data_IF_106654522532
#
_entry.id   IF_106654522532
#
_cell.length_a   1.000
_cell.length_b   1.000
_cell.length_c   1.000
_cell.angle_alpha   90.00
_cell.angle_beta   90.00
_cell.angle_gamma   90.00
#
_symmetry.space_group_name_H-M   'P 1'
#
loop_
_entity.id
_entity.type
_entity.pdbx_description
1 polymer ?
#
# COMPACT_ATOMS: atom_id res chain seq x y z
N UNK A 1 24.58 24.92 8.13
CA UNK A 1 24.76 25.85 9.00
C UNK A 1 23.53 26.90 9.02
N UNK A 2 22.31 26.71 10.12
CA UNK A 2 22.06 27.83 10.43
C UNK A 2 20.98 27.25 11.60
N UNK A 3 21.40 27.40 12.60
CA UNK A 3 20.29 27.13 14.22
C UNK A 3 18.95 28.00 14.38
N UNK A 4 17.31 28.19 14.29
CA UNK A 4 16.99 28.58 15.55
C UNK A 4 16.10 28.07 16.27
N UNK A 5 16.12 28.40 17.42
CA UNK A 5 15.91 27.55 19.17
C UNK A 5 14.91 28.13 19.40
N UNK A 6 14.19 27.86 20.37
CA UNK A 6 13.62 27.69 21.44
C UNK A 6 12.03 28.33 21.23
N UNK A 7 10.76 27.89 22.03
CA UNK A 7 10.83 27.40 23.77
C UNK A 7 9.80 26.32 23.87
N UNK A 8 10.54 25.55 25.05
CA UNK A 8 9.99 24.88 26.21
C UNK A 8 8.85 25.36 27.08
N UNK A 9 7.62 24.29 27.28
CA UNK A 9 7.73 23.82 28.61
C UNK A 9 6.16 25.01 28.87
N UNK A 10 4.89 23.92 29.25
CA UNK A 10 4.55 23.52 30.50
C UNK A 10 3.71 22.78 30.30
N UNK A 11 3.51 21.18 30.07
CA UNK A 11 3.16 20.26 31.31
C UNK A 11 1.57 20.59 31.35
N UNK A 12 0.67 18.99 31.48
CA UNK A 12 0.95 17.87 32.03
C UNK A 12 -0.61 17.32 31.37
N UNK A 13 0.10 15.76 31.81
CA UNK A 13 -0.83 14.88 30.87
C UNK A 13 -1.49 14.13 31.74
N UNK A 14 -2.59 13.46 31.11
CA UNK A 14 -3.20 11.95 31.70
C UNK A 14 -3.29 10.86 31.04
N UNK A 15 -2.04 9.55 31.09
CA UNK A 15 -2.43 8.35 31.45
C UNK A 15 -2.10 7.90 29.89
N UNK A 16 -1.22 7.05 29.71
CA UNK A 16 -1.19 6.05 29.02
C UNK A 16 -1.08 5.06 30.18
N UNK A 17 -1.33 3.37 29.72
CA UNK A 17 -0.65 2.44 30.85
C UNK A 17 -0.30 1.09 29.72
N UNK A 18 0.58 0.90 28.99
CA UNK A 18 1.20 -0.57 28.82
C UNK A 18 1.72 -1.11 30.11
N UNK A 19 0.87 -2.58 30.90
CA UNK A 19 1.86 -3.01 31.34
C UNK A 19 2.03 -4.85 30.67
N UNK A 20 2.72 -4.81 30.42
CA UNK A 20 3.10 -6.32 29.85
C UNK A 20 3.77 -6.95 31.32
N UNK A 21 3.50 -8.44 31.69
CA UNK A 21 4.02 -9.54 31.94
C UNK A 21 3.55 -9.12 33.23
N UNK A 22 3.10 -9.90 34.36
CA UNK A 22 3.18 -11.46 34.97
C UNK A 22 1.81 -11.84 35.49
N UNK A 23 1.37 -12.61 35.03
CA UNK A 23 0.97 -13.61 35.70
C UNK A 23 0.60 -15.29 34.87
N UNK A 24 1.85 -15.89 34.32
CA UNK A 24 2.01 -16.96 34.34
C UNK A 24 2.18 -18.13 35.85
N UNK A 25 1.06 -18.73 36.13
CA UNK A 25 1.02 -19.51 37.07
C UNK A 25 0.92 -20.96 36.84
N UNK A 26 1.31 -22.12 36.91
CA UNK A 26 1.66 -23.23 36.21
C UNK A 26 0.27 -23.89 36.42
N UNK A 27 -0.01 -24.82 34.66
CA UNK A 27 -0.66 -26.21 34.35
C UNK A 27 -0.44 -26.89 35.54
N UNK A 28 -1.70 -27.27 36.39
CA UNK A 28 -1.74 -28.48 36.86
C UNK A 28 -2.54 -29.17 35.79
N UNK A 29 -1.46 -30.70 35.88
CA UNK A 29 -1.73 -31.81 35.06
C UNK A 29 -2.95 -32.14 36.21
N UNK A 30 -3.76 -32.06 35.95
CA UNK A 30 -5.39 -33.02 35.95
C UNK A 30 -6.21 -32.58 35.30
N UNK A 31 -7.17 -32.95 33.66
CA UNK A 31 -7.60 -32.80 33.20
C UNK A 31 -9.43 -33.38 34.23
N UNK A 32 -9.72 -32.38 34.38
CA UNK A 32 -10.43 -32.68 35.10
C UNK A 32 -11.57 -31.13 35.69
N UNK A 33 -12.55 -30.93 34.91
CA UNK A 33 -13.67 -29.07 34.89
C UNK A 33 -14.48 -29.95 36.36
N UNK A 34 -14.62 -28.92 37.15
CA UNK A 34 -15.39 -29.22 38.48
C UNK A 34 -17.01 -28.55 38.18
N UNK A 35 -18.11 -30.39 38.34
CA UNK A 35 -19.36 -29.87 38.28
C UNK A 35 -20.12 -30.22 39.75
N UNK A 36 -20.74 -29.41 40.04
CA UNK A 36 -22.45 -29.36 40.31
C UNK A 36 -22.53 -29.89 41.62
N UNK A 37 -23.42 -28.33 42.40
CA UNK A 37 -24.77 -28.29 43.40
C UNK A 37 -24.93 -27.52 44.09
N UNK A 38 -25.92 -26.71 44.14
CA UNK A 38 -27.53 -27.08 43.77
C UNK A 38 -27.96 -25.79 43.70
N UNK A 39 -29.78 -25.79 44.06
CA UNK A 39 -30.49 -25.73 43.08
C UNK A 39 -31.16 -24.22 43.97
N UNK A 40 -31.90 -23.14 42.68
CA UNK A 40 -32.90 -22.38 42.88
C UNK A 40 -33.86 -22.06 41.41
N UNK A 41 -35.05 -22.61 41.55
CA UNK A 41 -35.02 -22.64 39.84
C UNK A 41 -35.96 -21.34 39.59
N UNK A 42 -35.37 -19.97 39.01
CA UNK A 42 -35.74 -18.68 38.57
C UNK A 42 -36.32 -19.23 36.82
N UNK A 43 -37.19 -19.02 36.56
CA UNK A 43 -37.77 -19.12 35.18
C UNK A 43 -36.96 -19.21 34.05
N UNK A 44 -36.61 -19.93 33.62
CA UNK A 44 -35.45 -20.18 32.42
C UNK A 44 -36.11 -19.76 30.87
N UNK A 45 -36.34 -18.22 30.84
CA UNK A 45 -36.53 -17.74 29.46
C UNK A 45 -36.15 -18.72 27.87
N UNK A 46 -36.94 -19.11 27.11
CA UNK A 46 -36.00 -19.98 25.98
C UNK A 46 -35.10 -19.14 25.17
N UNK A 47 -34.15 -19.00 25.75
CA UNK A 47 -33.00 -18.36 24.85
C UNK A 47 -31.49 -19.38 25.04
N UNK A 48 -31.84 -20.68 25.69
CA UNK A 48 -30.29 -20.86 25.82
C UNK A 48 -30.16 -22.01 25.00
N UNK A 49 -30.79 -22.41 23.56
CA UNK A 49 -30.96 -23.22 22.72
C UNK A 49 -29.88 -22.90 21.51
N UNK A 50 -29.62 -21.43 21.70
CA UNK A 50 -28.64 -21.01 20.28
C UNK A 50 -27.11 -20.98 20.63
N UNK A 51 -26.64 -21.19 21.75
CA UNK A 51 -25.11 -21.10 22.25
C UNK A 51 -24.50 -22.29 21.77
N UNK A 52 -25.00 -22.98 21.95
CA UNK A 52 -24.36 -24.40 21.71
C UNK A 52 -23.98 -24.52 19.70
N UNK A 53 -25.00 -24.08 18.91
CA UNK A 53 -24.55 -24.07 17.52
C UNK A 53 -23.74 -22.83 17.46
N UNK A 54 -23.31 -22.04 17.92
CA UNK A 54 -22.63 -20.98 17.50
C UNK A 54 -20.80 -21.59 17.55
N UNK A 55 -20.46 -22.47 18.95
CA UNK A 55 -19.34 -22.38 18.77
C UNK A 55 -19.25 -23.68 18.00
N UNK A 56 -19.88 -25.04 17.68
CA UNK A 56 -19.73 -25.78 16.69
C UNK A 56 -19.84 -25.28 15.52
N UNK A 57 -20.14 -24.06 15.26
CA UNK A 57 -19.32 -23.52 14.03
C UNK A 57 -18.24 -22.53 13.86
N UNK A 58 -17.21 -22.46 14.89
CA UNK A 58 -15.88 -21.56 15.05
C UNK A 58 -16.49 -20.32 15.91
N UNK A 59 -17.56 -19.98 16.72
CA UNK A 59 -18.01 -18.84 16.98
C UNK A 59 -18.31 -18.77 18.55
N UNK A 60 -17.58 -17.71 19.38
CA UNK A 60 -17.79 -17.86 20.97
C UNK A 60 -18.67 -16.14 20.81
N UNK A 61 -19.51 -16.07 21.73
CA UNK A 61 -20.19 -15.18 22.18
C UNK A 61 -19.02 -14.56 23.83
N UNK A 62 -18.33 -13.87 24.46
CA UNK A 62 -17.75 -13.28 25.48
C UNK A 62 -18.24 -11.79 25.79
N UNK A 63 -19.07 -11.43 26.53
CA UNK A 63 -19.42 -9.90 26.98
C UNK A 63 -20.32 -9.40 26.29
N UNK A 64 -21.06 -9.86 25.54
CA UNK A 64 -21.81 -9.19 24.06
C UNK A 64 -20.75 -8.97 23.18
N UNK A 65 -19.31 -9.58 22.62
CA UNK A 65 -18.54 -9.56 21.88
C UNK A 65 -18.63 -10.73 21.14
N UNK A 66 -18.16 -11.29 19.90
CA UNK A 66 -18.69 -12.00 18.71
C UNK A 66 -17.14 -12.57 18.69
N UNK A 67 -16.50 -13.16 18.47
CA UNK A 67 -15.36 -13.95 18.59
C UNK A 67 -15.54 -14.92 17.39
N UNK A 68 -14.57 -15.55 16.22
CA UNK A 68 -14.06 -16.80 15.29
C UNK A 68 -13.34 -16.96 15.39
N UNK A 69 -13.15 -18.34 15.64
CA UNK A 69 -11.84 -19.77 15.91
C UNK A 69 -12.03 -20.14 14.55
N UNK A 70 -10.78 -20.56 14.53
CA UNK A 70 -10.89 -21.98 13.13
C UNK A 70 -10.55 -22.94 14.09
N UNK A 71 -11.38 -24.13 13.92
CA UNK A 71 -10.64 -25.65 14.47
C UNK A 71 -9.44 -26.34 13.74
N UNK A 72 -9.59 -25.46 12.68
CA UNK A 72 -8.11 -26.55 12.03
C UNK A 72 -6.91 -25.95 11.89
N UNK A 73 -7.13 -24.67 12.50
CA UNK A 73 -5.49 -24.10 12.62
C UNK A 73 -5.47 -23.33 13.86
N UNK A 74 -4.77 -23.51 14.95
CA UNK A 74 -4.25 -23.41 15.96
C UNK A 74 -4.10 -21.40 15.71
N UNK A 75 -5.11 -21.24 15.49
CA UNK A 75 -4.83 -19.65 15.26
C UNK A 75 -5.54 -18.95 16.70
N UNK A 76 -5.06 -17.51 16.96
CA UNK A 76 -5.49 -17.15 17.53
C UNK A 76 -7.16 -16.63 17.44
N UNK A 77 -7.53 -16.43 18.40
CA UNK A 77 -9.17 -15.72 18.25
C UNK A 77 -9.32 -14.53 17.60
N UNK A 78 -10.18 -14.28 16.44
CA UNK A 78 -10.20 -13.53 15.58
C UNK A 78 -11.77 -12.51 15.90
N UNK A 79 -11.48 -10.83 16.25
CA UNK A 79 -12.75 -10.42 16.86
C UNK A 79 -13.59 -10.57 15.38
N UNK A 80 -15.10 -10.62 15.69
CA UNK A 80 -15.44 -10.34 14.19
C UNK A 80 -16.48 -9.02 14.63
N UNK A 81 -16.00 -8.25 13.46
CA UNK A 81 -15.98 -7.22 13.27
C UNK A 81 -17.47 -6.41 12.43
N UNK A 82 -18.16 -5.66 13.18
CA UNK A 82 -19.34 -4.49 12.38
C UNK A 82 -19.12 -4.27 11.19
N UNK A 83 -20.22 -3.77 10.36
CA UNK A 83 -19.86 -3.04 9.62
C UNK A 83 -19.65 -1.30 9.76
N UNK A 84 -19.70 -1.13 10.86
CA UNK A 84 -19.55 -0.06 11.40
C UNK A 84 -17.74 0.38 11.94
N UNK A 85 -17.24 -0.30 12.35
CA UNK A 85 -16.07 -0.40 12.45
C UNK A 85 -15.16 -0.96 11.82
N UNK A 86 -15.36 -1.35 10.44
CA UNK A 86 -14.45 -2.25 9.29
C UNK A 86 -13.71 -0.66 9.25
N UNK A 87 -14.45 0.19 8.86
CA UNK A 87 -13.09 1.18 8.18
C UNK A 87 -12.05 1.50 9.00
N UNK A 88 -12.44 2.04 10.24
CA UNK A 88 -11.44 1.88 11.35
C UNK A 88 -10.32 1.17 11.48
N UNK A 89 -10.95 0.00 11.27
CA UNK A 89 -9.90 -1.32 11.27
C UNK A 89 -9.11 -1.11 10.30
N UNK A 90 -9.40 -0.86 9.10
CA UNK A 90 -8.69 -0.69 7.53
C UNK A 90 -7.74 1.09 7.95
N UNK A 91 -8.23 1.83 8.59
CA UNK A 91 -7.40 3.27 8.53
C UNK A 91 -6.20 2.87 9.64
N UNK A 92 -6.19 2.02 10.72
CA UNK A 92 -5.41 1.38 11.73
C UNK A 92 -4.16 0.78 10.97
N UNK A 93 -4.97 -0.22 10.12
CA UNK A 93 -4.11 -1.14 9.28
C UNK A 93 -3.50 -0.85 8.16
N UNK A 94 -3.50 0.25 7.37
CA UNK A 94 -3.13 0.40 6.02
C UNK A 94 -2.87 2.28 6.22
N UNK A 95 -3.49 3.17 6.77
CA UNK A 95 -3.35 4.31 6.44
C UNK A 95 -2.08 4.94 7.24
N UNK A 96 -2.46 4.27 8.84
CA UNK A 96 -0.61 4.92 9.45
C UNK A 96 0.69 5.07 8.52
N UNK A 97 1.34 5.62 9.00
CA UNK A 97 2.63 5.13 8.34
C UNK A 97 3.44 4.27 8.93
N UNK A 98 2.95 3.75 9.97
CA UNK A 98 3.62 2.11 10.72
C UNK A 98 3.08 0.63 10.25
N UNK A 99 1.95 1.04 9.31
CA UNK A 99 1.20 0.23 8.72
C UNK A 99 1.67 0.08 7.09
N UNK A 100 2.46 0.96 6.81
CA UNK A 100 3.15 0.72 4.96
C UNK A 100 2.54 0.81 3.76
N UNK A 101 1.37 0.97 4.21
CA UNK A 101 0.63 0.81 2.95
C UNK A 101 0.70 -0.40 2.55
N UNK A 102 0.68 -1.22 2.73
CA UNK A 102 0.61 -2.86 1.54
C UNK A 102 -0.16 -3.20 1.21
N UNK A 103 -0.04 -4.15 -0.20
CA UNK A 103 -0.85 -4.28 -1.21
C UNK A 103 -2.54 -4.80 -0.25
N UNK A 104 -3.26 -5.37 -1.65
CA UNK A 104 -4.43 -5.98 -0.61
C UNK A 104 -4.11 -7.34 0.24
N UNK A 105 -3.44 -7.80 -0.29
CA UNK A 105 -2.82 -9.37 0.30
C UNK A 105 -1.97 -9.04 1.51
N UNK A 106 -1.07 -8.19 1.45
CA UNK A 106 -0.03 -7.77 2.61
C UNK A 106 -1.62 -7.63 3.92
N UNK A 107 -2.33 -6.58 3.23
CA UNK A 107 -3.22 -5.98 4.22
C UNK A 107 -3.93 -6.83 4.78
N UNK A 108 -5.14 -7.50 4.21
CA UNK A 108 -5.84 -8.78 4.39
C UNK A 108 -4.75 -9.45 5.74
N UNK A 109 -3.43 -9.72 5.57
CA UNK A 109 -3.12 -11.10 6.53
C UNK A 109 -2.62 -10.48 7.90
N UNK A 110 -2.18 -9.01 7.62
CA UNK A 110 -2.46 -8.52 8.88
C UNK A 110 -3.54 -7.93 9.61
N UNK A 111 -5.21 -7.90 9.26
CA UNK A 111 -6.18 -8.00 9.48
C UNK A 111 -6.39 -8.97 9.80
N UNK A 112 -6.04 -10.50 9.13
CA UNK A 112 -6.84 -11.32 9.60
C UNK A 112 -6.31 -12.23 11.01
N UNK A 113 -5.06 -11.73 11.15
CA UNK A 113 -4.30 -11.96 12.62
C UNK A 113 -5.04 -11.85 13.58
N UNK A 114 -6.26 -10.73 13.28
CA UNK A 114 -6.45 -10.47 14.79
C UNK A 114 -8.51 -9.95 14.57
N UNK A 115 -8.81 -9.92 12.97
CA UNK A 115 -10.04 -9.45 12.63
C UNK A 115 -10.49 -10.65 12.24
N UNK A 116 -12.08 -10.66 11.66
CA UNK A 116 -12.92 -11.38 10.70
C UNK A 116 -14.35 -10.89 10.60
N UNK A 117 -14.33 -10.45 9.12
CA UNK A 117 -15.86 -9.85 8.65
C UNK A 117 -16.11 -10.59 7.60
N UNK A 118 -17.67 -11.19 7.57
CA UNK A 118 -17.78 -11.59 5.97
C UNK A 118 -17.51 -10.47 4.87
N UNK A 119 -16.46 -11.37 3.89
CA UNK A 119 -16.50 -10.48 2.72
C UNK A 119 -14.98 -9.87 2.63
N UNK A 120 -14.70 -9.99 3.56
CA UNK A 120 -12.88 -9.02 4.01
C UNK A 120 -12.02 -8.82 2.93
N UNK A 121 -11.98 -9.86 2.21
CA UNK A 121 -10.65 -10.18 0.73
C UNK A 121 -11.26 -9.22 -0.05
N UNK A 122 -12.17 -9.22 -0.37
CA UNK A 122 -12.68 -7.82 -1.71
C UNK A 122 -13.24 -6.60 -0.38
N UNK A 123 -13.40 -6.72 0.35
CA UNK A 123 -13.71 -5.38 1.35
C UNK A 123 -12.07 -4.36 1.34
N UNK A 124 -10.72 -4.97 1.96
CA UNK A 124 -9.98 -4.74 1.61
C UNK A 124 -9.42 -4.25 0.35
N UNK A 125 -9.19 -5.09 -0.54
CA UNK A 125 -9.22 -4.90 -1.46
C UNK A 125 -9.47 -3.50 -2.22
N UNK A 126 -10.41 -3.54 -2.26
CA UNK A 126 -11.64 -2.42 -2.83
C UNK A 126 -10.91 -0.76 -2.01
N UNK A 127 -10.82 -0.94 -0.97
CA UNK A 127 -9.80 0.20 0.41
C UNK A 127 -9.13 0.44 -0.15
N UNK A 128 -7.46 -0.60 -0.15
CA UNK A 128 -6.41 -0.41 -0.83
C UNK A 128 -5.91 -0.10 -2.52
N UNK A 129 -7.42 -0.65 -3.15
CA UNK A 129 -7.28 0.12 -4.45
C UNK A 129 -7.88 1.44 -4.37
N UNK A 130 -8.65 1.86 -3.27
CA UNK A 130 -8.72 3.27 -3.68
C UNK A 130 -7.98 4.55 -2.84
N UNK A 131 -7.22 3.54 -2.20
CA UNK A 131 -6.11 4.39 -1.14
C UNK A 131 -5.00 5.87 -2.03
N UNK A 132 -5.48 6.89 -1.86
CA UNK A 132 -4.88 8.05 -2.53
C UNK A 132 -3.26 8.03 -2.27
N UNK A 133 -2.60 7.81 -1.44
CA UNK A 133 -1.29 7.48 -1.65
C UNK A 133 -0.68 6.14 -2.13
N UNK A 134 -1.14 5.51 -1.94
CA UNK A 134 -1.25 4.24 -3.02
C UNK A 134 -1.66 4.35 -4.68
N UNK A 135 -2.28 5.00 -4.69
CA UNK A 135 -2.76 5.31 -6.25
C UNK A 135 -1.72 6.33 -6.84
N UNK A 136 -1.10 7.14 -6.40
CA UNK A 136 0.10 8.13 -6.31
C UNK A 136 1.77 7.03 -6.45
N UNK A 137 1.83 6.60 -5.67
CA UNK A 137 3.16 6.06 -5.67
C UNK A 137 3.32 4.28 -6.27
N UNK A 138 2.34 3.94 -6.75
CA UNK A 138 2.03 2.62 -7.27
C UNK A 138 2.52 2.61 -8.77
N UNK A 139 3.80 1.89 -8.81
CA UNK A 139 4.19 1.51 -10.56
C UNK A 139 2.90 0.89 -11.52
N UNK A 140 2.79 1.07 -12.57
CA UNK A 140 2.12 0.42 -13.34
C UNK A 140 3.07 -1.16 -14.08
N UNK A 141 2.26 -2.15 -13.52
CA UNK A 141 2.97 -3.41 -13.94
C UNK A 141 2.52 -3.46 -15.02
N UNK A 142 1.24 -3.23 -15.93
CA UNK A 142 1.18 -3.17 -17.04
C UNK A 142 2.43 -3.66 -17.96
N UNK A 143 2.17 -4.53 -18.88
CA UNK A 143 3.19 -4.56 -20.25
C UNK A 143 3.21 -3.22 -20.30
N UNK A 144 4.55 -2.52 -21.48
CA UNK A 144 4.36 -1.56 -22.35
C UNK A 144 3.07 -2.23 -23.45
N UNK A 145 2.60 -1.04 -24.21
CA UNK A 145 1.72 -1.54 -25.24
C UNK A 145 2.86 -2.03 -25.94
N UNK A 146 2.73 -3.18 -27.20
CA UNK A 146 3.79 -3.52 -28.21
C UNK A 146 4.34 -2.21 -29.02
N UNK A 147 5.49 -2.62 -29.37
CA UNK A 147 6.65 -2.15 -30.36
C UNK A 147 6.16 -1.09 -31.53
N UNK A 148 6.09 -0.13 -31.38
CA UNK A 148 6.27 0.99 -32.66
C UNK A 148 6.39 0.23 -33.93
N UNK A 149 5.55 0.35 -35.07
CA UNK A 149 6.71 -0.15 -35.88
C UNK A 149 6.53 1.44 -36.91
N UNK A 150 7.74 1.75 -36.93
CA UNK A 150 7.71 2.91 -37.83
C UNK A 150 7.46 2.18 -39.00
N UNK A 151 7.29 3.22 -40.39
CA UNK A 151 7.52 3.15 -41.86
C UNK A 151 8.87 3.14 -41.96
N UNK A 152 8.95 2.02 -43.37
CA UNK A 152 10.20 1.98 -44.04
C UNK A 152 9.99 2.59 -45.11
N UNK A 153 10.99 4.12 -45.09
CA UNK A 153 10.83 4.74 -45.91
C UNK A 153 11.85 4.36 -47.04
N UNK A 154 12.15 4.69 -48.21
CA UNK A 154 12.99 3.71 -48.86
C UNK A 154 14.37 4.71 -49.82
N UNK A 155 13.39 6.22 -50.13
CA UNK A 155 14.37 7.49 -50.43
C UNK A 155 14.89 8.34 -49.75
N UNK A 156 16.46 8.36 -50.14
CA UNK A 156 17.21 9.48 -49.45
C UNK A 156 16.84 10.39 -49.35
N UNK A 157 16.55 10.99 -47.87
CA UNK A 157 16.21 12.45 -47.23
C UNK A 157 14.27 12.55 -47.46
N UNK A 158 13.73 11.13 -47.36
CA UNK A 158 12.49 11.33 -47.26
C UNK A 158 11.96 11.46 -45.86
N UNK A 159 12.79 10.64 -44.89
CA UNK A 159 12.88 11.54 -43.39
C UNK A 159 14.16 11.59 -42.50
N UNK A 160 14.04 12.95 -42.31
CA UNK A 160 15.12 13.48 -41.54
C UNK A 160 14.28 13.80 -40.02
N UNK A 161 15.46 12.88 -38.69
CA UNK A 161 15.29 13.54 -37.95
C UNK A 161 16.49 14.28 -37.18
N UNK A 162 15.74 14.98 -36.39
CA UNK A 162 16.91 15.94 -35.65
C UNK A 162 17.15 15.92 -34.36
N UNK A 163 18.34 15.82 -33.83
CA UNK A 163 18.04 16.15 -32.20
C UNK A 163 19.46 16.87 -32.01
N UNK A 164 19.56 17.48 -30.58
CA UNK A 164 20.22 18.49 -30.09
C UNK A 164 21.16 17.83 -28.91
N UNK A 165 22.58 17.69 -28.82
CA UNK A 165 23.72 17.10 -27.74
C UNK A 165 23.82 18.58 -26.99
N UNK A 166 23.82 18.44 -25.62
CA UNK A 166 24.21 19.41 -24.71
C UNK A 166 23.08 19.73 -24.05
N UNK A 167 23.99 20.96 -22.95
CA UNK A 167 24.96 21.85 -23.05
C UNK A 167 26.41 20.86 -22.71
N UNK A 168 27.09 21.76 -23.46
CA UNK A 168 28.15 21.55 -23.27
C UNK A 168 29.20 22.32 -22.74
N UNK A 169 30.28 22.39 -22.26
CA UNK A 169 31.20 23.57 -22.36
C UNK A 169 31.91 24.27 -23.63
N UNK A 170 31.39 25.20 -23.30
CA UNK A 170 31.56 26.54 -23.96
C UNK A 170 32.92 26.84 -24.92
N UNK A 171 32.90 26.50 -26.21
CA UNK A 171 33.75 27.21 -27.05
C UNK A 171 34.60 28.78 -26.91
N UNK A 172 35.95 28.92 -27.79
CA UNK A 172 35.91 29.74 -27.68
C UNK A 172 34.87 30.37 -29.09
N UNK A 173 34.25 30.14 -29.51
CA UNK A 173 33.65 30.60 -30.45
C UNK A 173 31.78 30.64 -29.80
N UNK A 174 31.71 30.86 -28.29
CA UNK A 174 30.49 30.74 -28.18
C UNK A 174 29.46 29.45 -28.65
N UNK A 175 29.95 28.35 -28.71
CA UNK A 175 29.02 27.38 -28.84
C UNK A 175 28.69 26.34 -28.04
N UNK A 176 27.97 25.82 -27.41
CA UNK A 176 27.42 24.83 -26.52
C UNK A 176 26.17 23.67 -26.77
N UNK A 177 26.22 23.70 -28.23
CA UNK A 177 25.32 22.80 -28.47
C UNK A 177 25.64 22.02 -29.40
N UNK A 178 25.16 20.97 -29.88
CA UNK A 178 25.58 20.23 -31.05
C UNK A 178 24.42 20.10 -31.76
N UNK A 179 23.88 20.62 -32.72
CA UNK A 179 22.41 20.60 -33.64
C UNK A 179 22.84 19.04 -34.61
N UNK A 180 22.17 17.94 -34.25
CA UNK A 180 21.98 16.54 -35.28
C UNK A 180 21.05 16.52 -36.42
N UNK A 181 21.17 16.28 -37.43
CA UNK A 181 20.29 15.79 -38.66
C UNK A 181 20.91 14.32 -39.44
N UNK A 182 19.90 13.85 -38.76
CA UNK A 182 19.84 12.22 -39.47
C UNK A 182 19.02 12.09 -40.71
N UNK A 183 19.50 11.30 -41.75
CA UNK A 183 18.82 10.68 -42.64
C UNK A 183 18.26 9.21 -42.74
N UNK A 184 17.08 9.24 -41.51
CA UNK A 184 16.14 7.86 -40.89
C UNK A 184 16.93 6.76 -41.76
N UNK A 185 16.91 6.98 -43.72
CA UNK A 185 17.23 5.58 -44.17
C UNK A 185 18.55 5.44 -44.59
N UNK A 186 19.25 6.57 -44.85
CA UNK A 186 20.92 6.29 -45.64
C UNK A 186 21.73 6.66 -44.01
N UNK A 187 21.20 6.83 -43.30
CA UNK A 187 22.21 6.99 -41.06
C UNK A 187 23.00 7.31 -41.93
N UNK A 188 23.11 8.78 -43.63
CA UNK A 188 23.35 9.59 -43.32
C UNK A 188 23.80 10.55 -41.82
N UNK A 189 24.80 11.24 -41.52
CA UNK A 189 24.48 12.07 -40.39
C UNK A 189 25.34 13.76 -40.28
N UNK A 190 24.45 14.60 -40.06
CA UNK A 190 25.05 16.21 -40.20
C UNK A 190 24.98 16.61 -38.72
N UNK A 191 26.29 17.56 -38.40
CA UNK A 191 26.61 17.90 -37.31
C UNK A 191 26.62 19.31 -37.07
N UNK A 192 25.78 20.43 -36.51
CA UNK A 192 26.44 21.74 -36.05
C UNK A 192 26.44 22.60 -35.14
N UNK A 193 27.18 22.69 -34.70
CA UNK A 193 27.75 24.02 -33.79
C UNK A 193 26.73 25.37 -33.87
N UNK A 194 26.18 24.77 -32.36
CA UNK A 194 25.35 25.68 -32.00
C UNK A 194 25.04 26.45 -30.68
N UNK A 195 24.86 27.86 -30.76
CA UNK A 195 25.31 28.90 -29.07
C UNK A 195 23.92 28.44 -28.47
N UNK A 196 22.82 28.30 -29.13
CA UNK A 196 21.75 28.09 -28.49
C UNK A 196 20.40 26.95 -29.70
N UNK A 197 19.81 26.71 -28.66
CA UNK A 197 18.74 25.24 -29.72
C UNK A 197 17.26 26.12 -30.22
N UNK A 198 17.45 27.42 -30.91
CA UNK A 198 16.81 28.18 -31.02
C UNK A 198 16.04 27.85 -32.95
N UNK A 199 14.92 27.57 -33.15
CA UNK A 199 14.31 27.34 -34.63
C UNK A 199 14.82 28.41 -35.39
N UNK A 200 15.11 29.51 -35.30
CA UNK A 200 15.82 30.03 -36.01
C UNK A 200 17.51 30.04 -36.34
N UNK A 201 18.05 29.80 -35.29
CA UNK A 201 19.88 29.16 -35.41
C UNK A 201 19.64 27.77 -36.33
N UNK A 202 18.76 27.18 -36.11
CA UNK A 202 18.50 25.59 -36.81
C UNK A 202 18.27 26.35 -38.05
N UNK A 203 17.26 27.10 -38.43
CA UNK A 203 17.27 27.49 -40.27
C UNK A 203 17.90 27.99 -40.85
N UNK A 204 18.63 28.86 -40.40
CA UNK A 204 19.80 29.84 -40.82
C UNK A 204 20.89 28.49 -41.15
N UNK A 205 20.90 27.32 -40.51
CA UNK A 205 21.87 26.17 -40.76
C UNK A 205 21.58 25.36 -41.78
N UNK A 206 20.24 25.22 -41.73
CA UNK A 206 19.95 24.40 -43.20
C UNK A 206 19.84 24.86 -44.36
N UNK A 207 19.74 26.43 -44.30
CA UNK A 207 19.67 27.17 -45.50
C UNK A 207 20.82 27.30 -46.15
#
# INVERSE_FOLDING_TARGET
MRSCRISKQVLAPLVDTVMVMWLLGPISDDGSYPGKMGDRPMSRSSKDENFANWTNRGYLMNQGILYRYSPEVETEAQLVVTVQERERVLQQHHDVPTAGHYGAEGTYKKVASRYYFPGMRKYIAEYVKNCPDCKRCKPSNQKPTGLLRTPVYVQRFETLAFDFFGPLPETSSDKKKIFLVDDTNTKWVEFFALKEATSVNCAKTLD
#
